data_IF_911145286887
#
_entry.id   IF_911145286887
#
_cell.length_a   1.000
_cell.length_b   1.000
_cell.length_c   1.000
_cell.angle_alpha   90.00
_cell.angle_beta   90.00
_cell.angle_gamma   90.00
#
_symmetry.space_group_name_H-M   'P 1'
#
loop_
_entity.id
_entity.type
_entity.pdbx_description
1 polymer ?
#
# COMPACT_ATOMS: atom_id res chain seq x y z
N UNK A 1 -32.33 -20.20 -12.14
CA UNK A 1 -31.61 -19.97 -11.90
C UNK A 1 -31.15 -18.98 -12.20
N UNK A 2 -30.64 -18.62 -12.42
CA UNK A 2 -29.94 -17.59 -12.04
C UNK A 2 -28.99 -17.46 -11.45
N UNK A 3 -28.36 -17.24 -11.31
CA UNK A 3 -27.45 -17.50 -10.15
C UNK A 3 -26.52 -16.93 -10.62
N UNK A 4 -26.22 -16.60 -11.22
CA UNK A 4 -25.39 -16.47 -11.16
C UNK A 4 -24.51 -15.29 -11.23
N UNK A 5 -24.76 -15.38 -12.34
CA UNK A 5 -24.72 -14.06 -12.31
C UNK A 5 -23.84 -13.25 -11.99
N UNK A 6 -23.79 -13.45 -11.25
CA UNK A 6 -23.18 -12.56 -10.68
C UNK A 6 -22.20 -12.05 -10.04
N UNK A 7 -21.58 -12.74 -10.12
CA UNK A 7 -20.72 -12.85 -9.47
C UNK A 7 -19.42 -12.67 -10.15
N UNK A 8 -19.31 -13.01 -11.08
CA UNK A 8 -17.88 -13.02 -11.58
C UNK A 8 -17.31 -11.45 -11.86
N UNK A 9 -18.63 -10.71 -11.89
CA UNK A 9 -17.78 -9.21 -11.50
C UNK A 9 -17.19 -9.32 -10.25
N UNK A 10 -17.95 -9.06 -9.23
CA UNK A 10 -17.11 -8.88 -8.47
C UNK A 10 -16.12 -9.49 -7.96
N UNK A 11 -15.66 -10.42 -8.67
CA UNK A 11 -14.30 -11.45 -8.54
C UNK A 11 -13.40 -10.44 -9.82
N UNK A 12 -13.87 -10.25 -10.21
CA UNK A 12 -12.61 -9.34 -11.18
C UNK A 12 -11.41 -9.03 -10.49
N UNK A 13 -10.60 -9.18 -11.04
CA UNK A 13 -9.33 -8.54 -10.05
C UNK A 13 -9.27 -7.17 -10.63
N UNK A 14 -9.12 -6.25 -9.29
CA UNK A 14 -8.80 -4.95 -9.80
C UNK A 14 -7.88 -4.83 -10.74
N UNK A 15 -8.11 -5.09 -11.48
CA UNK A 15 -7.42 -4.97 -12.67
C UNK A 15 -6.25 -3.73 -13.16
N UNK A 16 -7.41 -2.71 -12.63
CA UNK A 16 -6.71 -1.05 -13.38
C UNK A 16 -6.65 -0.50 -11.63
N UNK A 17 -4.86 -0.09 -11.32
CA UNK A 17 -5.09 0.05 -10.50
C UNK A 17 -4.98 1.59 -10.10
N UNK A 18 -5.52 2.54 -11.09
CA UNK A 18 -6.61 3.70 -11.09
C UNK A 18 -7.71 3.55 -10.42
N UNK A 19 -8.24 2.33 -10.59
CA UNK A 19 -9.58 2.18 -9.95
C UNK A 19 -9.88 1.65 -8.74
N UNK A 20 -9.20 1.81 -7.75
CA UNK A 20 -9.32 0.91 -6.17
C UNK A 20 -10.23 1.23 -5.56
N UNK A 21 -11.28 0.60 -4.71
CA UNK A 21 -12.00 0.66 -4.26
C UNK A 21 -11.86 1.61 -3.15
N UNK A 22 -12.57 2.91 -2.56
CA UNK A 22 -12.58 3.65 -1.37
C UNK A 22 -12.47 2.47 -0.38
N UNK A 23 -13.76 2.22 -0.22
CA UNK A 23 -14.33 1.41 1.32
C UNK A 23 -14.03 0.05 0.91
N UNK A 24 -13.02 -0.79 0.24
CA UNK A 24 -12.08 -1.82 0.75
C UNK A 24 -10.87 -2.10 1.42
N UNK A 25 -10.40 -2.65 2.06
CA UNK A 25 -9.04 -3.04 2.38
C UNK A 25 -8.32 -4.00 1.40
N UNK A 26 -6.93 -3.59 1.51
CA UNK A 26 -6.26 -4.29 0.73
C UNK A 26 -4.50 -4.87 1.19
N UNK A 27 -4.37 -5.48 1.22
CA UNK A 27 -2.48 -6.07 1.35
C UNK A 27 -2.03 -5.88 0.21
N UNK A 28 -0.84 -4.90 0.32
CA UNK A 28 -0.05 -4.66 -0.48
C UNK A 28 1.11 -4.81 -0.98
N UNK A 29 0.91 -6.04 -1.70
CA UNK A 29 2.47 -6.80 -1.48
C UNK A 29 3.69 -6.54 -2.48
N UNK A 30 4.51 -6.38 -2.03
CA UNK A 30 6.23 -6.01 -3.15
C UNK A 30 6.16 -7.51 -3.92
N UNK A 31 6.75 -7.12 -5.35
CA UNK A 31 6.72 -7.70 -6.48
C UNK A 31 7.97 -8.35 -6.40
N UNK A 32 9.00 -8.01 -5.52
CA UNK A 32 10.70 -8.36 -5.55
C UNK A 32 10.57 -9.42 -4.41
N UNK A 33 10.00 -9.35 -3.50
CA UNK A 33 10.23 -9.78 -2.34
C UNK A 33 8.66 -10.54 -2.30
N UNK A 34 8.16 -10.28 -2.29
CA UNK A 34 6.91 -11.20 -2.29
C UNK A 34 5.85 -10.72 -1.16
N UNK A 35 6.91 -9.87 -0.23
CA UNK A 35 5.82 -9.33 1.29
C UNK A 35 5.19 -8.86 0.77
N UNK A 36 4.21 -8.26 2.30
CA UNK A 36 3.46 -7.05 2.78
C UNK A 36 3.79 -6.11 3.20
N UNK A 37 3.23 -4.80 3.29
CA UNK A 37 3.81 -3.74 3.72
C UNK A 37 3.14 -4.11 5.16
N UNK A 38 3.09 -3.93 6.05
CA UNK A 38 2.92 -4.29 7.58
C UNK A 38 3.68 -2.90 8.69
N UNK A 39 2.70 -2.47 9.46
CA UNK A 39 3.02 -1.44 10.72
C UNK A 39 3.87 -2.50 11.72
N UNK A 40 5.23 -2.07 11.61
CA UNK A 40 5.85 -3.17 12.69
C UNK A 40 5.12 -3.47 14.05
N UNK A 41 5.06 -4.47 14.46
CA UNK A 41 4.75 -5.04 15.64
C UNK A 41 2.97 -4.71 16.55
N UNK A 42 2.55 -4.55 14.95
CA UNK A 42 1.22 -4.13 15.38
C UNK A 42 0.94 -3.27 16.20
N UNK A 43 1.56 -1.52 16.08
CA UNK A 43 2.01 -0.22 16.88
C UNK A 43 0.57 0.20 16.11
N UNK A 44 0.37 0.58 16.96
CA UNK A 44 -1.14 2.24 16.65
C UNK A 44 0.21 3.26 17.25
N UNK A 45 1.01 2.87 17.63
CA UNK A 45 1.72 4.39 17.78
C UNK A 45 2.29 5.82 16.96
N UNK A 46 2.09 6.45 16.90
CA UNK A 46 2.88 7.62 16.05
C UNK A 46 4.40 7.56 15.82
N UNK A 47 4.89 7.12 14.52
CA UNK A 47 6.27 6.86 14.82
C UNK A 47 6.31 5.61 14.30
N UNK A 48 5.59 4.91 14.24
CA UNK A 48 6.17 2.80 14.16
C UNK A 48 6.67 2.95 12.73
N UNK A 49 7.42 2.39 12.36
CA UNK A 49 7.80 2.00 11.80
C UNK A 49 6.97 0.79 10.48
N UNK A 50 6.90 1.24 9.41
CA UNK A 50 6.69 0.65 8.18
C UNK A 50 7.90 -0.69 8.04
N UNK A 51 7.33 -2.09 7.49
CA UNK A 51 8.51 -2.72 6.88
C UNK A 51 7.75 -3.70 6.20
N UNK A 52 8.50 -4.45 5.40
CA UNK A 52 7.99 -5.64 4.63
C UNK A 52 7.95 -6.85 5.46
N UNK A 53 6.96 -7.61 5.42
CA UNK A 53 6.52 -8.97 6.68
C UNK A 53 5.99 -9.44 5.74
N UNK A 54 6.16 -11.44 5.81
CA UNK A 54 5.62 -12.53 5.36
C UNK A 54 4.18 -12.29 5.39
N UNK A 55 3.72 -12.42 4.43
CA UNK A 55 2.26 -12.00 4.73
C UNK A 55 1.52 -12.89 5.79
N UNK A 56 0.72 -12.43 6.58
CA UNK A 56 0.15 -13.34 7.73
C UNK A 56 -1.49 -12.34 7.70
N UNK A 57 -2.08 -12.00 6.51
CA UNK A 57 -3.36 -11.36 6.67
C UNK A 57 -3.83 -10.61 7.87
N UNK A 58 -2.99 -9.87 8.73
CA UNK A 58 -3.54 -9.30 9.95
C UNK A 58 -3.82 -8.07 9.24
N UNK A 59 -4.47 -7.39 10.43
CA UNK A 59 -4.85 -6.09 10.38
C UNK A 59 -3.91 -4.68 10.09
N UNK A 60 -2.62 -5.00 10.96
CA UNK A 60 -1.97 -4.04 10.58
C UNK A 60 -1.11 -4.63 9.12
N UNK A 61 -1.54 -5.17 8.48
CA UNK A 61 -0.73 -5.65 6.79
C UNK A 61 -2.46 -4.84 6.10
N UNK A 62 -2.97 -4.40 6.43
CA UNK A 62 -4.10 -3.96 5.52
C UNK A 62 -4.45 -2.91 5.73
N UNK A 63 -4.84 -1.88 4.08
CA UNK A 63 -4.62 -0.61 4.35
C UNK A 63 -5.95 -0.37 3.24
N UNK A 64 -6.73 0.79 3.65
CA UNK A 64 -7.90 1.63 3.14
C UNK A 64 -7.08 2.99 2.10
N UNK A 65 -7.85 3.13 1.25
CA UNK A 65 -7.47 4.32 0.49
C UNK A 65 -8.81 5.47 0.03
N UNK A 66 -8.07 6.12 0.95
CA UNK A 66 -8.67 7.82 1.24
C UNK A 66 -8.45 8.35 0.26
N UNK A 67 -9.56 8.80 -0.29
CA UNK A 67 -9.39 9.93 -1.33
C UNK A 67 -9.01 10.98 -0.68
N UNK A 68 -7.65 11.63 -1.60
CA UNK A 68 -7.37 13.42 -1.06
C UNK A 68 -7.21 13.88 -2.25
N UNK A 69 -8.13 13.89 -3.33
CA UNK A 69 -7.93 14.36 -4.62
C UNK A 69 -7.00 14.61 -5.41
N UNK A 70 -7.16 14.77 -6.38
CA UNK A 70 -5.89 15.04 -7.52
C UNK A 70 -5.46 13.78 -8.13
N UNK A 71 -6.15 12.53 -7.59
CA UNK A 71 -5.92 11.14 -8.24
C UNK A 71 -4.89 10.84 -6.82
N UNK A 72 -5.15 11.48 -5.49
CA UNK A 72 -3.55 10.93 -4.55
C UNK A 72 -4.72 10.05 -3.42
N UNK A 73 -4.40 9.43 -2.84
CA UNK A 73 -4.77 8.92 -1.43
C UNK A 73 -3.91 9.31 -0.07
N UNK A 74 -4.63 8.78 0.86
CA UNK A 74 -3.76 8.32 2.30
C UNK A 74 -4.25 6.72 2.29
N UNK A 75 -3.22 6.25 2.75
CA UNK A 75 -2.76 5.09 2.90
C UNK A 75 -3.26 4.73 4.75
N UNK A 76 -5.00 4.69 4.81
CA UNK A 76 -4.93 4.19 6.59
C UNK A 76 -4.62 2.97 6.81
N UNK A 77 -3.81 2.43 7.68
CA UNK A 77 -4.16 0.91 8.65
C UNK A 77 -5.13 0.77 8.78
N UNK A 78 -5.67 -0.51 8.66
CA UNK A 78 -6.51 -0.91 9.64
C UNK A 78 -6.85 -0.99 10.92
N UNK A 79 -5.89 -1.42 11.63
CA UNK A 79 -5.49 -1.85 13.30
C UNK A 79 -5.63 -0.48 13.69
N UNK A 80 -4.78 0.29 13.20
CA UNK A 80 -4.39 2.16 14.18
C UNK A 80 -5.16 2.71 13.60
N UNK A 81 -6.10 3.23 12.55
CA UNK A 81 -6.70 4.11 11.34
C UNK A 81 -5.59 5.30 11.46
N UNK A 82 -4.67 5.17 11.56
CA UNK A 82 -3.44 6.09 11.20
C UNK A 82 -3.21 5.57 9.75
N UNK A 83 -2.25 6.59 9.34
CA UNK A 83 -1.54 6.76 7.79
C UNK A 83 -0.31 6.67 7.53
N UNK A 84 0.05 5.88 6.18
CA UNK A 84 1.62 6.02 6.15
C UNK A 84 1.95 7.61 5.87
N UNK A 85 3.24 7.58 6.32
CA UNK A 85 3.64 9.30 6.09
C UNK A 85 5.34 9.23 5.70
N UNK A 86 5.37 10.03 5.01
CA UNK A 86 6.91 10.16 4.72
C UNK A 86 7.76 11.29 5.80
N UNK A 87 8.65 10.46 6.84
CA UNK A 87 8.91 10.73 8.16
C UNK A 87 9.36 12.22 7.62
N UNK A 88 8.97 13.91 8.97
CA UNK A 88 9.15 14.26 8.94
C UNK A 88 9.43 15.40 7.33
N UNK A 89 8.30 15.00 6.36
CA UNK A 89 8.00 15.71 5.31
C UNK A 89 9.23 16.10 4.32
N UNK A 90 10.66 14.90 4.40
CA UNK A 90 11.05 15.12 3.78
C UNK A 90 11.19 14.66 2.22
N UNK A 91 11.65 15.08 1.43
CA UNK A 91 11.99 14.87 0.13
C UNK A 91 13.08 14.15 -0.37
N UNK A 92 13.97 13.78 0.51
CA UNK A 92 15.31 12.56 0.38
C UNK A 92 15.09 11.40 -0.08
N UNK A 93 15.82 10.68 -0.88
CA UNK A 93 16.07 9.50 -1.28
C UNK A 93 16.35 8.85 0.43
N UNK A 94 15.59 7.38 0.89
CA UNK A 94 16.05 6.82 1.42
C UNK A 94 15.59 7.28 3.29
N UNK A 95 14.49 8.24 2.57
CA UNK A 95 13.32 8.40 4.01
C UNK A 95 12.53 7.41 4.52
N UNK A 96 12.79 7.32 5.56
CA UNK A 96 11.50 6.31 5.98
C UNK A 96 10.56 6.50 5.93
N UNK A 97 9.76 5.74 6.11
CA UNK A 97 8.12 5.40 5.86
C UNK A 97 8.00 4.77 7.28
N UNK A 98 6.91 5.63 7.71
CA UNK A 98 6.27 5.01 9.33
C UNK A 98 4.70 5.62 8.96
N UNK A 99 3.98 5.11 9.99
CA UNK A 99 2.77 5.33 10.36
C UNK A 99 2.22 6.65 11.53
N UNK A 100 1.59 7.35 10.83
CA UNK A 100 1.14 8.70 11.98
C UNK A 100 -0.15 8.92 11.80
N UNK A 101 -0.56 10.00 12.66
CA UNK A 101 -2.03 10.31 12.84
C UNK A 101 -2.55 10.99 11.19
N UNK A 102 -3.58 10.79 10.95
CA UNK A 102 -3.81 11.25 9.75
C UNK A 102 -4.36 12.74 9.90
N UNK A 103 -3.13 13.28 9.26
CA UNK A 103 -3.29 15.63 9.54
C UNK A 103 -3.48 15.73 7.74
N UNK A 104 -3.41 14.77 6.40
CA UNK A 104 -4.12 15.19 5.36
C UNK A 104 -2.68 16.23 4.66
N UNK A 105 -1.69 15.92 5.55
CA UNK A 105 -0.24 16.42 4.75
C UNK A 105 -0.11 15.52 3.40
N UNK A 106 0.68 16.90 2.48
CA UNK A 106 0.58 16.21 1.35
C UNK A 106 1.66 15.28 1.42
N UNK A 107 2.62 14.86 2.73
CA UNK A 107 3.73 13.84 3.19
C UNK A 107 2.87 12.56 3.41
N UNK A 108 1.76 12.68 3.21
CA UNK A 108 0.80 11.57 3.73
C UNK A 108 -0.06 10.96 2.24
N UNK A 109 -0.09 11.78 1.33
CA UNK A 109 -0.47 11.66 0.30
C UNK A 109 0.34 10.87 -0.90
N UNK A 110 -0.05 9.56 -1.43
CA UNK A 110 0.25 8.87 -2.88
C UNK A 110 -0.92 8.65 -4.02
N UNK A 111 0.15 8.52 -5.24
CA UNK A 111 -0.72 8.83 -6.17
C UNK A 111 -0.20 7.35 -6.41
N UNK A 112 -1.38 6.32 -7.71
CA UNK A 112 -0.65 4.96 -7.97
C UNK A 112 -0.49 5.52 -9.50
N UNK A 113 0.81 4.69 -9.60
CA UNK A 113 1.45 4.85 -10.97
C UNK A 113 1.42 3.74 -11.22
N UNK A 114 1.08 3.33 -13.12
CA UNK A 114 0.97 2.18 -13.26
C UNK A 114 2.32 1.62 -13.93
N UNK A 115 2.42 0.27 -13.32
CA UNK A 115 3.80 -0.54 -13.71
C UNK A 115 3.35 -2.00 -14.70
N UNK A 116 3.96 -2.51 -15.19
CA UNK A 116 3.66 -3.62 -16.01
C UNK A 116 2.98 -4.75 -15.29
N UNK A 117 2.03 -5.70 -15.68
CA UNK A 117 1.45 -6.29 -15.29
C UNK A 117 0.07 -6.07 -14.03
N UNK A 118 -0.29 -5.16 -13.95
CA UNK A 118 -1.09 -5.16 -12.91
C UNK A 118 -0.23 -4.52 -11.61
N UNK A 119 0.90 -4.01 -11.43
CA UNK A 119 1.63 -3.46 -10.20
C UNK A 119 1.36 -2.07 -10.38
N UNK A 120 1.69 -1.62 -9.12
CA UNK A 120 1.85 -0.33 -9.06
C UNK A 120 3.22 0.51 -8.14
N UNK A 121 3.23 1.84 -8.84
CA UNK A 121 4.25 2.62 -7.83
C UNK A 121 3.45 3.28 -6.86
N UNK A 122 3.89 3.53 -5.69
CA UNK A 122 3.05 4.21 -4.79
C UNK A 122 3.76 6.17 -4.72
N UNK A 123 3.89 6.70 -5.05
CA UNK A 123 4.71 7.66 -5.29
C UNK A 123 3.93 9.05 -4.17
N UNK A 124 5.17 9.87 -3.77
CA UNK A 124 4.53 10.45 -2.98
C UNK A 124 4.37 11.89 -3.16
N UNK A 125 2.90 11.98 -2.69
CA UNK A 125 2.94 13.69 -2.98
C UNK A 125 3.68 15.07 -3.01
N UNK A 126 4.82 15.32 -1.47
CA UNK A 126 5.61 16.04 -1.56
C UNK A 126 6.96 15.68 -2.18
N UNK A 127 7.15 14.35 -1.95
CA UNK A 127 8.57 14.49 -2.79
C UNK A 127 8.47 13.87 -4.21
N UNK A 128 7.68 13.13 -4.72
CA UNK A 128 7.45 12.66 -6.25
C UNK A 128 8.42 11.16 -5.74
N UNK A 129 8.82 11.06 -4.73
CA UNK A 129 9.67 9.46 -4.92
C UNK A 129 8.72 8.45 -4.52
N UNK A 130 9.16 7.31 -4.80
CA UNK A 130 8.29 6.33 -5.16
C UNK A 130 8.62 5.23 -3.63
N UNK A 131 7.73 4.42 -2.81
CA UNK A 131 7.73 3.25 -1.87
C UNK A 131 8.70 2.51 -2.15
N UNK A 132 9.26 2.25 -1.46
CA UNK A 132 10.50 1.14 -1.96
C UNK A 132 10.88 0.14 -0.64
N UNK A 133 11.29 -1.20 -1.10
CA UNK A 133 11.63 -1.57 -0.47
C UNK A 133 13.54 -1.56 -0.65
N UNK A 134 14.44 -1.33 0.33
CA UNK A 134 15.58 -0.54 0.02
C UNK A 134 16.79 -2.09 -0.53
N UNK A 135 17.70 -1.81 -1.33
CA UNK A 135 18.42 -3.03 -1.65
C UNK A 135 17.71 -4.47 -2.07
N UNK A 136 16.64 -4.38 -2.23
CA UNK A 136 16.14 -5.16 -3.00
C UNK A 136 15.85 -6.62 -2.20
N UNK A 137 15.93 -6.16 -0.74
CA UNK A 137 15.76 -6.55 1.03
C UNK A 137 14.64 -7.97 0.48
N UNK A 138 14.97 -9.03 0.80
CA UNK A 138 13.61 -10.16 0.63
C UNK A 138 13.10 -10.22 2.45
N UNK A 139 14.04 -9.46 3.00
CA UNK A 139 14.10 -10.41 4.35
C UNK A 139 12.67 -9.70 5.00
N UNK A 140 12.20 -10.22 6.08
CA UNK A 140 10.89 -9.49 7.11
C UNK A 140 11.89 -8.68 8.08
N UNK A 141 10.84 -7.50 7.98
CA UNK A 141 11.83 -6.74 8.59
C UNK A 141 11.92 -5.08 7.93
N UNK A 142 12.19 -5.50 7.04
CA UNK A 142 13.47 -4.58 6.26
C UNK A 142 12.38 -3.20 6.41
N UNK A 143 12.83 -2.40 6.74
CA UNK A 143 12.22 -0.65 6.78
C UNK A 143 11.89 -0.21 5.22
N UNK A 144 10.48 0.28 5.30
CA UNK A 144 9.86 0.86 4.12
C UNK A 144 10.64 2.59 4.00
N UNK A 145 11.19 3.20 2.74
CA UNK A 145 11.42 4.13 2.38
C UNK A 145 11.18 4.60 1.16
N UNK A 146 11.21 5.81 0.84
CA UNK A 146 10.98 6.41 -0.55
C UNK A 146 12.69 6.71 -1.17
N UNK A 147 12.08 6.42 -2.43
CA UNK A 147 13.13 6.57 -3.34
C UNK A 147 12.98 7.06 -4.32
N UNK A 148 14.41 7.72 -5.64
CA UNK A 148 13.77 8.57 -6.57
C UNK A 148 12.77 7.07 -7.63
N UNK A 149 12.11 7.74 -8.06
CA UNK A 149 11.09 6.69 -8.92
C UNK A 149 11.87 6.23 -10.00
N UNK A 150 12.20 4.77 -9.80
CA UNK A 150 13.05 4.43 -11.26
C UNK A 150 12.40 2.81 -11.86
N UNK A 151 11.49 2.57 -11.33
CA UNK A 151 10.44 1.94 -11.72
C UNK A 151 11.18 0.33 -11.03
N UNK A 152 11.88 0.27 -10.63
CA UNK A 152 12.44 -1.09 -10.24
C UNK A 152 11.39 -2.49 -9.87
N UNK A 153 11.51 -3.55 -9.39
CA UNK A 153 10.85 -4.16 -8.97
C UNK A 153 10.31 -4.42 -7.38
N UNK A 154 11.40 -3.41 -6.61
CA UNK A 154 11.42 -3.39 -5.61
C UNK A 154 10.29 -2.25 -4.96
N UNK A 155 10.10 -1.78 -6.12
CA UNK A 155 9.47 -0.54 -6.08
C UNK A 155 7.88 -0.24 -6.12
N UNK A 156 7.46 -1.75 -7.41
CA UNK A 156 6.41 -2.14 -7.52
C UNK A 156 5.47 -2.90 -6.54
N UNK A 157 4.61 -2.76 -6.33
CA UNK A 157 3.03 -3.27 -5.51
C UNK A 157 1.97 -3.99 -6.24
N UNK A 158 1.66 -4.71 -5.53
CA UNK A 158 0.53 -5.42 -6.04
C UNK A 158 -0.87 -5.17 -4.93
N UNK A 159 -1.81 -4.86 -5.35
CA UNK A 159 -2.74 -4.46 -4.54
C UNK A 159 -4.04 -5.59 -4.32
N UNK A 160 -4.01 -6.24 -3.31
CA UNK A 160 -4.54 -7.75 -3.20
C UNK A 160 -5.46 -7.50 -2.14
N UNK A 161 -7.39 -7.08 -2.46
CA UNK A 161 -8.23 -7.07 -1.94
C UNK A 161 -9.02 -8.05 -1.10
N UNK A 162 -9.02 -7.52 0.29
CA UNK A 162 -9.35 -8.66 0.88
C UNK A 162 -10.37 -8.59 1.19
N UNK A 163 -11.41 -9.57 1.53
CA UNK A 163 -12.42 -9.67 2.21
C UNK A 163 -13.39 -10.20 1.23
N UNK A 164 -13.26 -11.02 -0.01
CA UNK A 164 -13.86 -10.98 -0.80
C UNK A 164 -14.51 -12.82 -0.64
N UNK A 165 -14.46 -12.99 0.40
CA UNK A 165 -14.61 -14.36 0.51
C UNK A 165 -15.55 -15.36 0.57
N UNK A 166 -17.03 -14.38 0.07
CA UNK A 166 -17.95 -15.02 -0.07
C UNK A 166 -18.18 -15.67 -1.66
N UNK A 167 -17.04 -15.11 -2.03
CA UNK A 167 -17.13 -15.47 -3.72
C UNK A 167 -15.57 -16.45 -3.76
N UNK A 168 -15.31 -16.35 -2.46
CA UNK A 168 -14.08 -17.77 -2.71
C UNK A 168 -13.17 -17.21 -3.89
N UNK A 169 -12.76 -18.03 -4.52
CA UNK A 169 -11.99 -18.00 -5.15
C UNK A 169 -11.96 -16.61 -6.19
N UNK A 170 -11.75 -15.54 -6.07
CA UNK A 170 -11.38 -14.40 -6.91
C UNK A 170 -9.79 -14.35 -7.40
#
# INVERSE_FOLDING_TARGET
MRVERFDLRACAPAANPGAVDANAWYVIVNRNSGKALDVSGVSSADGAAVNQWARIDRTNQQFQFLNSGDGYYRLKARHSGKVLDVSSWSTADNAAIHQWSDHGGVNQQFRLANSPDGYVRLINRNSGKAVEVPGFSSADGTGIVQYSDWGGANQQWKLVRVGFTGLGSC
#
